data_IF_255336234106
#
_entry.id   IF_255336234106
#
_cell.length_a   1.000
_cell.length_b   1.000
_cell.length_c   1.000
_cell.angle_alpha   90.00
_cell.angle_beta   90.00
_cell.angle_gamma   90.00
#
_symmetry.space_group_name_H-M   'P 1'
#
loop_
_entity.id
_entity.type
_entity.pdbx_description
1 polymer ?
#
# COMPACT_ATOMS: atom_id res chain seq x y z
N UNK A 1 13.44 -62.43 -52.61
CA UNK A 1 14.30 -61.82 -51.22
C UNK A 1 15.00 -60.67 -51.60
N UNK A 2 14.18 -59.39 -51.22
CA UNK A 2 15.66 -57.88 -50.90
C UNK A 2 15.70 -57.60 -49.81
N UNK A 3 16.59 -57.09 -49.17
CA UNK A 3 16.84 -57.32 -47.92
C UNK A 3 16.44 -56.06 -47.57
N UNK A 4 16.07 -55.61 -46.46
CA UNK A 4 15.80 -54.20 -45.81
C UNK A 4 16.82 -53.21 -45.42
N UNK A 5 16.93 -51.80 -46.30
CA UNK A 5 17.65 -50.80 -45.82
C UNK A 5 17.92 -50.63 -44.42
N UNK A 6 18.67 -51.20 -44.05
CA UNK A 6 18.99 -50.49 -42.64
C UNK A 6 19.36 -48.23 -43.06
N UNK A 7 18.46 -48.03 -42.58
CA UNK A 7 18.88 -46.29 -42.76
C UNK A 7 19.54 -46.01 -41.31
N UNK A 8 20.98 -46.26 -41.18
CA UNK A 8 21.82 -45.92 -40.12
C UNK A 8 22.08 -44.30 -40.47
N UNK A 9 21.24 -43.75 -39.80
CA UNK A 9 21.74 -42.16 -39.93
C UNK A 9 23.03 -42.09 -39.44
N UNK A 10 23.43 -41.27 -40.71
CA UNK A 10 25.17 -40.64 -40.33
C UNK A 10 25.29 -39.55 -39.55
N UNK A 11 25.89 -39.97 -38.32
CA UNK A 11 26.24 -38.82 -37.38
C UNK A 11 27.36 -37.71 -37.96
N UNK A 12 26.68 -36.83 -37.77
CA UNK A 12 27.42 -35.71 -38.34
C UNK A 12 28.64 -35.13 -36.33
N UNK A 13 29.74 -35.64 -37.42
CA UNK A 13 30.94 -35.41 -35.81
C UNK A 13 30.98 -34.43 -35.01
N UNK A 14 30.16 -33.83 -33.91
CA UNK A 14 30.37 -33.02 -33.80
C UNK A 14 31.64 -32.99 -32.95
N UNK A 15 32.74 -31.85 -32.95
CA UNK A 15 34.00 -31.44 -32.50
C UNK A 15 33.83 -31.02 -31.06
N UNK A 16 32.82 -31.68 -30.42
CA UNK A 16 33.26 -30.94 -28.87
C UNK A 16 33.22 -31.96 -28.03
N UNK A 17 32.93 -33.09 -28.07
CA UNK A 17 33.47 -33.73 -26.77
C UNK A 17 33.98 -35.42 -27.15
N UNK A 18 35.47 -35.28 -26.38
CA UNK A 18 36.15 -36.83 -27.07
C UNK A 18 35.32 -37.65 -26.83
N UNK A 19 34.62 -38.17 -26.62
CA UNK A 19 33.33 -39.07 -26.33
C UNK A 19 32.25 -38.95 -26.39
N UNK A 20 31.72 -40.27 -27.01
CA UNK A 20 30.29 -40.36 -27.54
C UNK A 20 29.83 -41.02 -26.29
N UNK A 21 29.01 -40.42 -25.64
CA UNK A 21 28.08 -40.83 -24.11
C UNK A 21 27.45 -42.11 -24.74
N UNK A 22 26.67 -42.24 -25.58
CA UNK A 22 26.06 -43.70 -25.99
C UNK A 22 26.79 -45.26 -25.93
N UNK A 23 28.16 -44.71 -26.30
CA UNK A 23 29.50 -45.80 -26.47
C UNK A 23 29.97 -46.21 -25.21
N UNK A 24 29.31 -45.56 -24.10
CA UNK A 24 29.87 -46.41 -22.79
C UNK A 24 28.82 -46.16 -21.80
N UNK A 25 27.74 -45.45 -22.25
CA UNK A 25 26.61 -46.01 -21.04
C UNK A 25 25.23 -46.37 -21.78
N UNK A 26 24.90 -47.56 -21.88
CA UNK A 26 23.55 -47.81 -22.75
C UNK A 26 22.68 -47.14 -22.47
N UNK A 27 22.38 -46.86 -20.99
CA UNK A 27 21.51 -45.99 -19.98
C UNK A 27 21.22 -44.54 -20.22
N UNK A 28 22.37 -43.89 -21.58
CA UNK A 28 22.63 -42.62 -21.47
C UNK A 28 21.48 -41.92 -22.29
N UNK A 29 20.64 -42.85 -22.77
CA UNK A 29 19.02 -42.52 -23.75
C UNK A 29 18.08 -42.18 -22.60
N UNK A 30 18.05 -42.61 -21.14
CA UNK A 30 17.19 -43.05 -20.13
C UNK A 30 17.63 -41.73 -19.84
N UNK A 31 18.24 -41.43 -19.45
CA UNK A 31 19.10 -40.15 -18.80
C UNK A 31 18.98 -39.06 -19.66
N UNK A 32 18.83 -38.97 -20.79
CA UNK A 32 18.74 -38.09 -21.92
C UNK A 32 17.56 -37.66 -21.87
N UNK A 33 16.47 -38.40 -22.48
CA UNK A 33 15.24 -37.95 -22.31
C UNK A 33 14.67 -37.62 -21.13
N UNK A 34 15.29 -38.31 -19.84
CA UNK A 34 14.97 -37.56 -18.42
C UNK A 34 15.09 -36.42 -18.49
N UNK A 35 16.73 -36.18 -18.66
CA UNK A 35 16.78 -34.35 -18.62
C UNK A 35 16.00 -33.47 -19.85
N UNK A 36 15.51 -34.10 -20.89
CA UNK A 36 15.13 -33.53 -21.93
C UNK A 36 13.50 -33.74 -21.31
N UNK A 37 12.83 -34.64 -20.71
CA UNK A 37 11.34 -34.39 -19.77
C UNK A 37 11.35 -33.12 -18.65
N UNK A 38 12.68 -32.98 -17.85
CA UNK A 38 12.71 -32.21 -16.93
C UNK A 38 12.74 -30.41 -17.89
N UNK A 39 13.52 -30.00 -18.64
CA UNK A 39 13.88 -29.22 -19.57
C UNK A 39 12.47 -28.55 -20.01
N UNK A 40 11.66 -29.53 -20.36
CA UNK A 40 10.75 -29.23 -21.12
C UNK A 40 9.52 -28.66 -20.37
N UNK A 41 9.66 -29.07 -19.13
CA UNK A 41 8.48 -28.94 -18.00
C UNK A 41 8.66 -27.76 -16.98
N UNK A 42 10.72 -27.48 -17.24
CA UNK A 42 11.05 -26.36 -16.17
C UNK A 42 10.52 -25.43 -17.07
N UNK A 43 10.72 -25.60 -18.90
CA UNK A 43 10.29 -24.37 -19.76
C UNK A 43 8.82 -23.56 -19.79
N UNK A 44 8.28 -25.09 -19.79
CA UNK A 44 6.81 -24.53 -19.83
C UNK A 44 6.40 -23.70 -18.82
N UNK A 45 6.65 -24.80 -17.12
CA UNK A 45 6.76 -23.57 -16.11
C UNK A 45 7.15 -21.78 -16.02
N UNK A 46 8.57 -21.61 -16.59
CA UNK A 46 8.69 -20.55 -16.49
C UNK A 46 7.91 -20.01 -17.36
N UNK A 47 7.60 -20.41 -18.71
CA UNK A 47 6.58 -19.91 -19.79
C UNK A 47 4.95 -19.19 -19.05
N UNK A 48 4.66 -20.28 -18.17
CA UNK A 48 3.54 -19.69 -17.57
C UNK A 48 3.93 -18.59 -16.05
N UNK A 49 5.03 -18.24 -15.86
CA UNK A 49 5.24 -17.41 -14.97
C UNK A 49 5.72 -15.84 -15.40
N UNK A 50 6.07 -15.99 -16.65
CA UNK A 50 6.42 -15.01 -17.27
C UNK A 50 5.00 -14.31 -17.91
N UNK A 51 4.10 -15.29 -18.80
CA UNK A 51 2.81 -14.90 -19.26
C UNK A 51 1.58 -14.07 -17.68
N UNK A 52 2.04 -14.91 -16.53
CA UNK A 52 1.76 -14.42 -15.29
C UNK A 52 1.81 -12.66 -14.72
N UNK A 53 3.48 -12.44 -14.70
CA UNK A 53 3.92 -11.39 -14.64
C UNK A 53 3.43 -10.50 -15.49
N UNK A 54 3.29 -10.87 -17.36
CA UNK A 54 3.34 -10.10 -18.28
C UNK A 54 1.71 -9.57 -18.20
N UNK A 55 0.87 -10.31 -17.43
CA UNK A 55 -0.53 -9.59 -17.49
C UNK A 55 -0.82 -9.16 -16.14
N UNK A 56 -0.22 -9.43 -15.05
CA UNK A 56 0.06 -8.93 -13.84
C UNK A 56 0.57 -7.32 -14.12
N UNK A 57 1.44 -7.14 -15.25
CA UNK A 57 2.12 -5.88 -15.48
C UNK A 57 1.22 -4.95 -16.53
N UNK A 58 0.61 -5.79 -17.39
CA UNK A 58 -0.80 -4.94 -18.10
C UNK A 58 -1.35 -4.58 -17.60
N UNK A 59 -2.19 -5.47 -16.30
CA UNK A 59 -3.24 -4.52 -15.68
C UNK A 59 -2.82 -3.13 -14.57
N UNK A 60 -1.55 -3.84 -14.48
CA UNK A 60 -0.57 -2.56 -13.58
C UNK A 60 -0.78 -1.06 -14.40
N UNK A 61 -0.60 -1.11 -15.80
CA UNK A 61 -0.39 -0.19 -16.29
C UNK A 61 -1.69 0.16 -16.95
N UNK A 62 -3.08 -0.97 -16.89
CA UNK A 62 -4.43 -0.12 -16.96
C UNK A 62 -4.62 0.95 -16.19
N UNK A 63 -4.67 0.10 -15.07
CA UNK A 63 -5.07 1.35 -13.40
C UNK A 63 -3.79 2.36 -13.56
N UNK A 64 -2.84 2.50 -13.70
CA UNK A 64 -1.93 3.61 -13.97
C UNK A 64 -2.46 4.29 -14.63
N UNK A 65 -3.12 4.37 -16.21
CA UNK A 65 -3.48 5.07 -16.99
C UNK A 65 -4.69 5.36 -16.27
N UNK A 66 -6.02 4.75 -15.62
CA UNK A 66 -7.26 4.96 -15.34
C UNK A 66 -6.93 6.22 -14.23
N UNK A 67 -6.28 5.92 -13.50
CA UNK A 67 -5.76 6.64 -12.27
C UNK A 67 -4.98 8.53 -13.16
N UNK A 68 -4.92 8.46 -13.92
CA UNK A 68 -4.16 9.00 -14.84
C UNK A 68 -4.92 9.91 -14.97
N UNK A 69 -5.69 9.38 -15.93
CA UNK A 69 -7.43 10.15 -16.24
C UNK A 69 -8.02 10.47 -15.73
N UNK A 70 -8.19 10.07 -14.38
CA UNK A 70 -9.09 10.72 -13.30
C UNK A 70 -7.97 11.80 -12.63
N UNK A 71 -6.59 12.13 -12.50
CA UNK A 71 -6.32 12.62 -11.70
C UNK A 71 -6.45 14.18 -11.90
N UNK A 72 -7.27 14.62 -10.86
CA UNK A 72 -7.11 15.76 -10.55
C UNK A 72 -5.89 17.05 -9.69
N UNK A 73 -5.01 17.39 -10.42
CA UNK A 73 -3.97 18.15 -9.57
C UNK A 73 -4.69 18.89 -8.55
N UNK A 74 -4.18 18.88 -7.37
CA UNK A 74 -4.46 19.82 -6.29
C UNK A 74 -4.37 21.33 -6.33
N UNK A 75 -5.23 21.93 -6.29
CA UNK A 75 -4.99 23.07 -6.39
C UNK A 75 -4.18 24.09 -5.48
N UNK A 76 -3.59 23.46 -3.99
CA UNK A 76 -2.54 24.48 -3.42
C UNK A 76 -1.82 23.02 -2.22
N UNK A 77 -1.03 23.87 -1.83
CA UNK A 77 -0.03 22.54 -0.79
C UNK A 77 -0.83 21.99 -0.06
N UNK A 78 -2.11 23.15 0.77
CA UNK A 78 -2.55 22.60 2.05
C UNK A 78 -3.27 21.18 1.40
N UNK A 79 -4.08 21.22 0.56
CA UNK A 79 -4.37 20.21 -0.38
C UNK A 79 -4.06 18.93 -1.05
N UNK A 80 -2.55 19.13 -1.41
CA UNK A 80 -1.81 17.95 -1.48
C UNK A 80 -0.93 17.34 -0.31
N UNK A 81 -1.21 18.43 0.86
CA UNK A 81 -0.44 17.58 2.00
C UNK A 81 -1.94 16.24 2.38
N UNK A 82 -2.89 17.32 2.70
CA UNK A 82 -4.02 16.73 3.24
C UNK A 82 -4.30 14.92 2.20
N UNK A 83 -4.21 15.39 0.79
CA UNK A 83 -4.34 14.73 0.31
C UNK A 83 -3.30 13.03 0.28
N UNK A 84 -2.10 13.46 0.69
CA UNK A 84 -1.07 12.19 0.80
C UNK A 84 -0.94 11.73 2.48
N UNK A 85 -1.53 12.62 3.39
CA UNK A 85 -2.04 12.45 4.49
C UNK A 85 -3.46 11.23 4.59
N UNK A 86 -4.42 11.59 3.90
CA UNK A 86 -5.39 10.36 3.58
C UNK A 86 -4.38 9.33 3.07
N UNK A 87 -4.08 9.13 1.39
CA UNK A 87 -3.12 8.36 1.02
C UNK A 87 -2.32 7.40 1.91
N UNK A 88 -1.73 8.23 2.68
CA UNK A 88 -0.78 7.40 3.72
C UNK A 88 -1.56 6.61 5.02
N UNK A 89 -2.93 7.37 5.58
CA UNK A 89 -3.74 6.50 6.25
C UNK A 89 -4.14 5.22 5.53
N UNK A 90 -5.12 5.49 4.13
CA UNK A 90 -5.49 4.35 3.50
C UNK A 90 -4.66 2.70 3.33
N UNK A 91 -3.10 3.51 3.24
CA UNK A 91 -2.22 2.18 2.98
C UNK A 91 -1.80 1.67 4.11
N UNK A 92 -2.03 2.44 5.06
CA UNK A 92 -1.86 2.15 7.07
C UNK A 92 -2.98 0.67 7.18
N UNK A 93 -3.89 1.15 6.88
CA UNK A 93 -5.45 0.46 6.59
C UNK A 93 -5.45 -1.14 5.74
N UNK A 94 -4.73 -1.00 4.72
CA UNK A 94 -5.17 -1.77 3.74
C UNK A 94 -3.73 -2.72 4.12
N UNK A 95 -2.48 -2.37 4.51
CA UNK A 95 -1.59 -3.13 5.23
C UNK A 95 -2.06 -4.08 6.75
N UNK A 96 -2.59 -3.06 7.52
CA UNK A 96 -3.22 -3.73 8.39
C UNK A 96 -4.01 -5.20 8.36
N UNK A 97 -5.27 -4.81 7.64
CA UNK A 97 -6.38 -5.88 6.96
C UNK A 97 -5.37 -6.59 6.39
N UNK A 98 -4.45 -6.43 5.11
CA UNK A 98 -3.55 -7.73 4.49
C UNK A 98 -3.01 -8.36 5.45
N UNK A 99 -2.26 -7.70 6.67
CA UNK A 99 -1.93 -8.80 7.71
C UNK A 99 -2.81 -9.77 8.93
N UNK A 100 -3.79 -9.16 9.08
CA UNK A 100 -5.02 -9.77 9.61
C UNK A 100 -5.57 -11.06 8.87
N UNK A 101 -5.91 -10.42 7.58
CA UNK A 101 -6.14 -11.61 6.42
C UNK A 101 -5.43 -12.66 6.66
N UNK A 102 -4.00 -12.43 6.67
CA UNK A 102 -2.90 -13.48 6.15
C UNK A 102 -2.57 -14.69 7.69
N UNK A 103 -2.93 -13.71 8.72
CA UNK A 103 -2.88 -14.35 10.58
C UNK A 103 -4.25 -15.30 10.06
N UNK A 104 -5.48 -14.79 9.84
CA UNK A 104 -6.16 -15.59 9.78
C UNK A 104 -6.28 -17.01 8.86
N UNK A 105 -5.49 -16.55 7.59
CA UNK A 105 -5.42 -17.71 6.81
C UNK A 105 -4.45 -18.55 7.17
N UNK A 106 -3.53 -18.23 7.84
CA UNK A 106 -2.57 -19.14 8.58
C UNK A 106 -3.37 -19.91 9.29
N UNK A 107 -4.01 -19.67 10.51
CA UNK A 107 -5.07 -19.98 11.16
C UNK A 107 -5.85 -21.09 10.69
N UNK A 108 -6.27 -21.05 9.97
CA UNK A 108 -7.44 -21.50 9.09
C UNK A 108 -6.60 -22.78 8.81
N UNK A 109 -5.16 -22.81 8.04
CA UNK A 109 -4.51 -23.32 7.12
C UNK A 109 -3.82 -24.45 8.11
N UNK A 110 -3.70 -24.64 9.82
CA UNK A 110 -3.13 -24.94 10.36
C UNK A 110 -4.15 -26.05 10.93
N UNK A 111 -5.57 -25.50 10.97
CA UNK A 111 -6.72 -25.91 11.69
C UNK A 111 -7.15 -27.28 10.52
N UNK A 112 -7.04 -26.65 8.97
CA UNK A 112 -7.24 -27.74 8.06
C UNK A 112 -6.48 -28.99 8.31
N UNK A 113 -4.85 -28.30 8.50
CA UNK A 113 -3.79 -29.15 8.58
C UNK A 113 -3.62 -30.09 9.65
N UNK A 114 -4.47 -30.04 10.79
CA UNK A 114 -4.80 -30.99 12.05
C UNK A 114 -6.12 -31.77 11.51
N UNK A 115 -7.01 -31.22 10.87
CA UNK A 115 -8.07 -32.37 10.38
C UNK A 115 -7.43 -33.45 9.46
N UNK A 116 -6.74 -32.75 8.65
CA UNK A 116 -5.84 -34.14 7.40
C UNK A 116 -4.95 -35.39 7.88
N UNK A 117 -4.29 -34.85 9.15
CA UNK A 117 -3.94 -36.27 10.14
C UNK A 117 -4.66 -37.15 10.19
N UNK A 118 -4.70 -38.31 9.54
CA UNK A 118 -5.63 -39.32 10.08
C UNK A 118 -4.76 -40.45 11.09
N UNK A 119 -4.19 -39.95 11.97
CA UNK A 119 -3.99 -40.64 13.39
C UNK A 119 -4.85 -39.49 14.54
N UNK A 120 -4.78 -38.43 14.09
CA UNK A 120 -5.65 -37.49 15.67
C UNK A 120 -7.34 -37.33 15.25
N UNK A 121 -7.67 -38.64 16.06
CA UNK A 121 -9.05 -38.47 16.79
C UNK A 121 -9.48 -37.60 17.28
N UNK A 122 -10.15 -36.26 16.85
CA UNK A 122 -10.53 -35.45 17.52
C UNK A 122 -11.54 -35.27 18.62
N UNK A 123 -11.04 -35.47 19.86
CA UNK A 123 -12.30 -35.15 21.10
C UNK A 123 -12.73 -33.82 20.50
N UNK A 124 -14.02 -33.83 20.55
CA UNK A 124 -14.60 -32.54 20.29
C UNK A 124 -15.09 -32.57 21.76
N UNK A 125 -14.46 -33.08 23.10
CA UNK A 125 -14.29 -32.34 24.65
C UNK A 125 -13.43 -31.30 24.01
N UNK A 126 -14.40 -29.92 24.45
CA UNK A 126 -13.72 -29.12 24.99
C UNK A 126 -12.97 -28.99 26.53
N UNK A 127 -11.95 -29.00 26.48
CA UNK A 127 -11.41 -29.34 28.02
C UNK A 127 -11.55 -28.16 28.99
N UNK A 128 -12.31 -27.08 28.21
CA UNK A 128 -12.14 -25.89 28.91
C UNK A 128 -13.96 -25.93 29.19
N UNK A 129 -14.31 -25.88 30.63
CA UNK A 129 -15.80 -25.61 31.04
C UNK A 129 -16.41 -24.61 30.57
N UNK A 130 -17.70 -24.38 30.61
CA UNK A 130 -18.76 -23.14 29.68
C UNK A 130 -18.31 -22.35 30.53
N UNK A 131 -18.01 -22.14 31.87
CA UNK A 131 -17.75 -20.74 32.76
C UNK A 131 -16.19 -20.15 32.16
N UNK A 132 -15.24 -21.17 31.85
CA UNK A 132 -13.69 -20.74 31.61
C UNK A 132 -14.19 -20.25 29.78
N UNK A 133 -14.59 -20.61 29.34
CA UNK A 133 -15.10 -20.04 28.13
C UNK A 133 -15.87 -18.37 28.13
N UNK A 134 -16.89 -18.60 28.65
CA UNK A 134 -17.20 -17.14 29.26
C UNK A 134 -16.46 -16.34 29.75
N UNK A 135 -15.50 -16.83 30.93
CA UNK A 135 -14.57 -15.71 31.84
C UNK A 135 -13.88 -15.38 30.42
N UNK A 136 -13.28 -16.17 29.30
CA UNK A 136 -12.33 -15.22 28.31
C UNK A 136 -13.14 -14.51 27.37
N UNK A 137 -14.38 -14.89 26.98
CA UNK A 137 -15.25 -14.23 26.12
C UNK A 137 -15.38 -12.61 27.09
N UNK A 138 -15.56 -12.52 28.08
CA UNK A 138 -15.55 -11.12 29.03
C UNK A 138 -14.71 -10.61 29.12
N UNK A 139 -13.50 -11.29 28.93
CA UNK A 139 -12.18 -10.75 29.62
C UNK A 139 -11.73 -10.09 27.88
N UNK A 140 -12.01 -10.45 27.15
CA UNK A 140 -11.85 -10.04 25.52
C UNK A 140 -12.77 -9.17 25.11
N UNK A 141 -13.76 -8.69 25.83
CA UNK A 141 -14.86 -7.87 25.74
C UNK A 141 -14.00 -7.03 26.64
N UNK A 142 -14.11 -6.48 27.81
CA UNK A 142 -13.28 -5.53 28.77
C UNK A 142 -12.09 -4.76 27.71
N UNK A 143 -11.03 -5.78 27.55
CA UNK A 143 -9.98 -5.23 26.74
C UNK A 143 -10.55 -4.72 25.25
N UNK A 144 -11.36 -5.08 24.97
CA UNK A 144 -12.24 -4.07 23.56
C UNK A 144 -12.18 -3.02 24.29
N UNK A 145 -13.40 -3.04 24.82
CA UNK A 145 -13.91 -1.91 25.65
C UNK A 145 -13.08 -0.70 26.41
N UNK A 146 -11.42 -1.17 26.83
CA UNK A 146 -10.49 -0.29 27.33
C UNK A 146 -9.73 0.12 25.94
N UNK A 147 -9.84 -0.79 25.47
CA UNK A 147 -8.75 -0.11 23.81
C UNK A 147 -9.48 0.96 23.30
N UNK A 148 -11.13 0.60 22.94
CA UNK A 148 -12.08 1.76 22.62
C UNK A 148 -12.11 3.03 23.26
N UNK A 149 -12.10 3.25 24.77
CA UNK A 149 -11.64 4.39 25.73
C UNK A 149 -10.62 5.07 25.30
N UNK A 150 -9.27 3.92 25.56
CA UNK A 150 -8.01 4.57 24.80
C UNK A 150 -8.01 5.22 23.57
N UNK A 151 -8.18 4.53 23.14
CA UNK A 151 -8.92 5.60 21.26
C UNK A 151 -9.47 6.44 21.03
N UNK A 152 -10.54 6.46 21.62
CA UNK A 152 -11.46 8.06 21.86
C UNK A 152 -10.85 8.78 22.59
N UNK A 153 -10.08 8.58 24.03
CA UNK A 153 -9.58 9.28 24.40
C UNK A 153 -8.12 10.36 23.63
N UNK A 154 -7.44 9.56 22.99
CA UNK A 154 -6.41 10.02 21.97
C UNK A 154 -7.47 10.62 21.17
N UNK A 155 -8.21 10.25 20.68
CA UNK A 155 -8.42 11.13 19.14
C UNK A 155 -9.22 12.48 19.80
N UNK A 156 -10.45 12.50 21.04
CA UNK A 156 -10.50 13.68 21.67
C UNK A 156 -9.13 14.55 21.93
N UNK A 157 -8.67 14.21 22.08
CA UNK A 157 -6.91 14.80 22.88
C UNK A 157 -6.38 15.67 21.21
N UNK A 158 -6.64 14.67 20.73
CA UNK A 158 -5.74 15.49 19.03
C UNK A 158 -6.38 16.29 18.49
N UNK A 159 -7.83 15.88 18.66
CA UNK A 159 -8.86 17.15 18.18
C UNK A 159 -9.03 18.08 18.78
N UNK A 160 -9.29 18.35 20.24
CA UNK A 160 -8.99 19.49 20.98
C UNK A 160 -7.52 20.31 20.55
N UNK A 161 -6.27 19.72 20.25
CA UNK A 161 -4.84 20.13 20.32
C UNK A 161 -5.17 20.72 18.79
N UNK A 162 -5.87 20.42 17.81
CA UNK A 162 -5.69 21.31 16.38
C UNK A 162 -6.56 21.99 16.83
N UNK A 163 -7.78 22.23 17.62
CA UNK A 163 -8.37 23.08 17.32
C UNK A 163 -7.65 24.23 17.96
N UNK A 164 -6.96 24.12 19.36
CA UNK A 164 -5.75 24.93 19.74
C UNK A 164 -5.32 25.62 18.56
N UNK A 165 -4.94 24.89 18.23
CA UNK A 165 -3.91 25.20 17.20
C UNK A 165 -3.85 25.75 15.92
N UNK A 166 -5.43 25.97 15.47
CA UNK A 166 -6.27 26.79 14.83
C UNK A 166 -6.59 28.38 15.37
N UNK A 167 -7.23 28.23 16.47
CA UNK A 167 -7.59 29.14 17.18
C UNK A 167 -5.99 30.47 17.42
N UNK A 168 -5.30 29.82 17.86
CA UNK A 168 -3.78 30.88 17.82
C UNK A 168 -3.03 30.68 16.51
N UNK A 169 -3.47 30.51 15.46
CA UNK A 169 -2.92 30.88 14.09
C UNK A 169 -3.77 31.69 13.49
N UNK A 170 -5.32 31.63 13.88
CA UNK A 170 -6.08 33.27 13.87
C UNK A 170 -6.21 34.02 14.63
N UNK A 171 -5.79 34.09 15.81
CA UNK A 171 -5.72 35.17 16.60
C UNK A 171 -4.22 35.63 16.47
N UNK A 172 -2.84 35.29 16.33
CA UNK A 172 -1.81 35.73 15.64
C UNK A 172 -2.03 36.57 14.37
N UNK A 173 -3.02 36.06 13.12
CA UNK A 173 -3.27 36.57 12.48
C UNK A 173 -4.08 38.14 12.39
N UNK A 174 -4.77 37.98 13.67
CA UNK A 174 -6.03 38.93 13.83
C UNK A 174 -4.64 40.18 14.28
N UNK A 175 -3.87 39.74 15.36
CA UNK A 175 -2.79 40.25 16.06
C UNK A 175 -2.23 41.32 15.39
N UNK A 176 -1.22 40.52 13.75
CA UNK A 176 -0.45 40.88 12.90
C UNK A 176 -0.75 42.14 12.13
N UNK A 177 -2.62 41.75 12.11
CA UNK A 177 -3.64 42.88 11.36
C UNK A 177 -3.61 44.09 11.83
N UNK A 178 -3.40 43.80 13.51
CA UNK A 178 -3.99 45.43 14.14
C UNK A 178 -2.78 45.96 14.44
N UNK A 179 -1.55 45.19 14.07
CA UNK A 179 -0.05 45.94 14.37
C UNK A 179 0.12 46.66 13.04
N UNK A 180 -0.11 46.46 11.86
CA UNK A 180 -0.04 46.99 10.36
C UNK A 180 -1.33 48.49 10.40
N UNK A 181 -2.80 48.14 11.18
CA UNK A 181 -3.54 49.50 11.18
C UNK A 181 -3.14 50.16 11.90
N UNK A 182 -2.27 49.41 12.97
CA UNK A 182 -1.38 50.79 14.21
C UNK A 182 -0.63 51.39 13.04
N UNK A 183 0.38 50.88 12.58
CA UNK A 183 1.70 51.46 11.72
C UNK A 183 0.88 52.28 10.68
N UNK A 184 -0.03 51.75 9.99
CA UNK A 184 -0.94 52.34 9.05
C UNK A 184 -1.58 53.82 9.67
N UNK A 185 -1.52 53.41 10.64
CA UNK A 185 -2.74 55.08 11.09
C UNK A 185 -1.52 55.76 11.46
N UNK A 186 0.03 55.28 12.17
CA UNK A 186 1.05 56.19 12.42
C UNK A 186 1.33 56.66 10.88
N UNK A 187 1.69 56.58 10.11
CA UNK A 187 1.75 56.66 8.73
C UNK A 187 0.97 57.67 8.08
N UNK A 188 0.14 57.34 7.90
CA UNK A 188 -1.05 58.12 7.70
C UNK A 188 -1.06 59.84 8.71
N UNK A 189 -0.79 59.34 10.09
CA UNK A 189 -0.49 60.73 11.07
C UNK A 189 0.84 61.48 10.77
N UNK A 190 1.49 61.05 10.09
CA UNK A 190 3.09 61.44 10.44
C UNK A 190 3.21 62.10 8.59
N UNK A 191 2.49 61.30 7.98
CA UNK A 191 2.72 61.86 6.24
C UNK A 191 1.60 62.79 5.65
N UNK A 192 0.57 62.82 6.23
CA UNK A 192 -0.90 64.02 5.68
C UNK A 192 -0.98 64.97 6.69
N UNK A 193 -1.34 66.04 6.05
CA UNK A 193 -1.44 67.18 6.30
C UNK A 193 -3.27 67.28 6.93
N UNK A 194 -3.67 67.99 7.84
CA UNK A 194 -4.83 67.84 8.73
C UNK A 194 -5.95 68.56 8.09
N UNK A 195 -5.46 68.99 6.51
CA UNK A 195 -6.41 69.02 5.70
C UNK A 195 -7.09 67.87 4.98
N UNK A 196 -5.74 67.09 4.41
CA UNK A 196 -5.75 65.75 3.51
C UNK A 196 -6.86 64.85 4.41
N UNK A 197 -6.73 64.46 5.70
CA UNK A 197 -7.69 63.83 6.38
C UNK A 197 -8.62 64.15 5.94
N UNK A 198 -9.16 65.30 6.91
CA UNK A 198 -10.41 65.94 6.75
C UNK A 198 -10.81 65.93 5.35
N UNK A 199 -10.22 65.47 3.72
CA UNK A 199 -10.63 65.02 2.60
C UNK A 199 -11.23 63.46 2.75
N UNK A 200 -9.88 63.09 2.99
CA UNK A 200 -10.48 61.38 3.42
C UNK A 200 -11.34 61.21 3.97
N UNK A 201 -11.72 61.59 5.23
CA UNK A 201 -13.01 61.15 6.10
C UNK A 201 -13.96 61.59 5.33
N UNK A 202 -14.21 62.86 4.68
CA UNK A 202 -15.31 63.20 3.90
C UNK A 202 -15.64 62.52 2.47
N UNK A 203 -14.77 60.95 2.31
CA UNK A 203 -14.88 60.12 1.08
C UNK A 203 -14.68 61.02 -0.31
N UNK A 204 -13.99 62.65 -0.17
CA UNK A 204 -13.78 63.06 -1.55
C UNK A 204 -12.37 62.47 -2.43
N UNK A 205 -11.78 62.09 -1.18
CA UNK A 205 -10.27 61.48 -1.71
C UNK A 205 -10.80 59.66 -1.33
N UNK A 206 -10.53 59.08 -2.54
CA UNK A 206 -10.68 57.43 -2.76
C UNK A 206 -9.53 57.70 -3.14
N UNK A 207 -8.47 57.20 -2.50
CA UNK A 207 -7.22 56.89 -2.76
C UNK A 207 -7.31 55.43 -3.75
N UNK A 208 -6.95 55.95 -5.43
CA UNK A 208 -6.69 55.53 -6.42
C UNK A 208 -5.64 54.74 -6.89
N UNK A 209 -5.61 53.98 -5.51
CA UNK A 209 -4.69 52.50 -5.46
C UNK A 209 -4.65 52.01 -6.88
N UNK A 210 -4.23 52.08 -7.59
CA UNK A 210 -4.23 51.36 -9.18
C UNK A 210 -2.51 51.17 -9.21
N UNK A 211 -2.19 50.06 -8.25
CA UNK A 211 -1.08 48.86 -8.99
C UNK A 211 -0.64 48.39 -7.40
#
# INVERSE_FOLDING_TARGET
>A
MKSDGSSSSKKRASRRFPFDPQDVSSKFHLLEDRIRSIIVKDRAFQKGEYESDRDSRRLLFKRLREARDSFVPPESKDEADIRALSINSQIVIKKTMLSALRSLLSTIETAKDSIADPGTCFTTNCLTSEEEQAAERQALEALRELRSSAFHADLIERSRADREARQQRLEDIIRMRNIRMEEEEIEENDTLLASDRKLLTSGIYRCSNKQ
#
